data_IF_849574487934
#
_entry.id   IF_849574487934
#
_cell.length_a   1.000
_cell.length_b   1.000
_cell.length_c   1.000
_cell.angle_alpha   90.00
_cell.angle_beta   90.00
_cell.angle_gamma   90.00
#
_symmetry.space_group_name_H-M   'P 1'
#
loop_
_entity.id
_entity.type
_entity.pdbx_description
1 polymer ?
#
# COMPACT_ATOMS: atom_id res chain seq x y z
N UNK A 1 -22.92 -16.52 11.59
CA UNK A 1 -23.59 -15.55 11.10
C UNK A 1 -22.36 -14.78 9.93
N UNK A 2 -22.58 -14.82 8.68
CA UNK A 2 -21.41 -14.44 7.80
C UNK A 2 -21.78 -13.48 7.37
N UNK A 3 -20.62 -12.24 6.69
CA UNK A 3 -20.78 -11.02 6.39
C UNK A 3 -22.35 -11.02 5.24
N UNK A 4 -22.05 -11.76 4.42
CA UNK A 4 -23.42 -11.92 3.16
C UNK A 4 -24.77 -11.56 3.93
N UNK A 5 -25.01 -12.09 5.44
CA UNK A 5 -25.92 -11.89 6.38
C UNK A 5 -26.16 -10.70 6.74
N UNK A 6 -25.19 -10.29 7.19
CA UNK A 6 -24.91 -9.00 7.66
C UNK A 6 -25.20 -7.74 7.12
N UNK A 7 -24.65 -7.98 5.59
CA UNK A 7 -24.38 -6.53 4.54
C UNK A 7 -26.49 -6.62 4.41
N UNK A 8 -26.82 -7.96 4.07
CA UNK A 8 -28.45 -7.87 4.13
C UNK A 8 -29.03 -7.46 4.59
N UNK A 9 -29.00 -7.76 6.24
CA UNK A 9 -29.83 -7.57 7.40
C UNK A 9 -29.59 -5.57 7.31
N UNK A 10 -28.49 -5.25 7.00
CA UNK A 10 -27.83 -4.18 7.84
C UNK A 10 -28.71 -3.21 6.10
N UNK A 11 -28.56 -3.42 5.42
CA UNK A 11 -29.56 -3.20 4.08
C UNK A 11 -30.95 -3.22 4.32
N UNK A 12 -31.79 -3.77 5.01
CA UNK A 12 -33.55 -4.19 5.05
C UNK A 12 -33.65 -5.07 4.62
N UNK A 13 -32.78 -5.63 3.53
CA UNK A 13 -33.24 -6.70 2.44
C UNK A 13 -33.67 -7.72 2.90
N UNK A 14 -34.93 -8.87 2.41
CA UNK A 14 -34.97 -10.27 2.50
C UNK A 14 -33.97 -11.28 1.79
N UNK A 15 -33.96 -11.99 2.02
CA UNK A 15 -33.62 -13.23 1.42
C UNK A 15 -34.07 -13.66 -0.28
N UNK A 16 -35.43 -13.16 -0.01
CA UNK A 16 -35.67 -13.25 -1.28
C UNK A 16 -35.21 -11.75 -2.23
N UNK A 17 -35.36 -10.77 -1.70
CA UNK A 17 -34.41 -9.93 -2.34
C UNK A 17 -33.47 -10.21 -3.37
N UNK A 18 -32.25 -10.91 -2.86
CA UNK A 18 -30.76 -10.95 -3.41
C UNK A 18 -31.15 -12.45 -3.84
N UNK A 19 -32.39 -12.96 -3.59
CA UNK A 19 -32.20 -14.44 -4.80
C UNK A 19 -32.98 -13.68 -5.88
N UNK A 20 -33.84 -13.09 -6.38
CA UNK A 20 -34.62 -12.60 -7.13
C UNK A 20 -33.29 -11.28 -7.73
N UNK A 21 -32.02 -10.84 -7.19
CA UNK A 21 -30.90 -9.70 -7.83
C UNK A 21 -29.96 -10.90 -8.62
N UNK A 22 -29.73 -12.24 -7.94
CA UNK A 22 -28.97 -13.20 -8.33
C UNK A 22 -29.21 -14.17 -9.23
N UNK A 23 -30.42 -14.15 -9.50
CA UNK A 23 -31.58 -15.38 -10.41
C UNK A 23 -31.29 -16.80 -9.89
N UNK A 24 -30.85 -16.61 -8.23
CA UNK A 24 -30.92 -18.59 -7.80
C UNK A 24 -32.26 -18.18 -7.03
N UNK A 25 -32.42 -19.48 -6.22
CA UNK A 25 -33.49 -19.68 -5.03
C UNK A 25 -33.22 -18.67 -3.62
N UNK A 26 -34.18 -18.66 -3.19
CA UNK A 26 -34.19 -17.82 -1.92
C UNK A 26 -33.33 -18.76 -0.85
N UNK A 27 -33.40 -20.56 -1.18
CA UNK A 27 -33.19 -21.44 -0.16
C UNK A 27 -31.62 -21.43 -0.77
N UNK A 28 -31.17 -21.37 -1.73
CA UNK A 28 -29.22 -20.53 -2.28
C UNK A 28 -29.26 -19.79 -0.99
N UNK A 29 -29.51 -18.49 -1.00
CA UNK A 29 -29.11 -17.24 -0.38
C UNK A 29 -29.31 -17.69 0.98
N UNK A 30 -30.29 -18.34 1.80
CA UNK A 30 -29.88 -19.07 3.25
C UNK A 30 -28.90 -20.13 3.67
N UNK A 31 -28.68 -20.67 2.32
CA UNK A 31 -27.61 -21.52 2.55
C UNK A 31 -26.15 -21.01 2.42
N UNK A 32 -26.01 -20.10 1.66
CA UNK A 32 -25.29 -19.29 1.62
C UNK A 32 -24.78 -18.31 3.28
N UNK A 33 -25.93 -17.90 3.39
CA UNK A 33 -25.73 -17.24 4.77
C UNK A 33 -25.48 -17.96 6.04
N UNK A 34 -25.36 -19.38 6.06
CA UNK A 34 -25.25 -20.25 7.03
C UNK A 34 -23.75 -20.86 6.68
N UNK A 35 -22.70 -20.71 5.80
CA UNK A 35 -21.47 -21.10 5.65
C UNK A 35 -20.65 -20.22 6.36
N UNK A 36 -19.79 -21.16 6.90
CA UNK A 36 -18.91 -19.85 8.26
C UNK A 36 -18.23 -19.45 6.94
N UNK A 37 -17.70 -20.02 5.13
CA UNK A 37 -16.53 -19.01 4.29
C UNK A 37 -17.60 -19.28 3.58
N UNK A 38 -17.79 -18.15 2.82
CA UNK A 38 -18.65 -17.55 1.56
C UNK A 38 -18.03 -18.39 0.40
N UNK A 39 -18.28 -19.76 -0.02
CA UNK A 39 -17.66 -20.32 -1.13
C UNK A 39 -18.28 -20.36 -2.15
N UNK A 40 -18.44 -19.49 -2.88
CA UNK A 40 -19.96 -19.56 -4.32
C UNK A 40 -18.97 -18.89 -5.43
N UNK A 41 -19.30 -18.71 -6.45
CA UNK A 41 -19.35 -18.93 -7.77
C UNK A 41 -18.59 -17.21 -8.15
N UNK A 42 -17.58 -16.60 -8.26
CA UNK A 42 -16.89 -14.96 -8.37
C UNK A 42 -18.49 -14.47 -9.25
N UNK A 43 -19.03 -14.66 -9.88
CA UNK A 43 -20.07 -13.87 -10.69
C UNK A 43 -20.89 -13.26 -9.37
N UNK A 44 -21.59 -14.20 -8.52
CA UNK A 44 -22.25 -13.62 -7.62
C UNK A 44 -21.34 -13.00 -6.59
N UNK A 45 -20.24 -13.53 -6.41
CA UNK A 45 -19.04 -12.48 -5.65
C UNK A 45 -19.40 -10.74 -5.79
N UNK A 46 -18.98 -10.78 -6.94
CA UNK A 46 -18.92 -9.56 -7.88
C UNK A 46 -20.60 -8.93 -7.55
N UNK A 47 -21.30 -9.19 -8.37
CA UNK A 47 -22.78 -8.66 -7.72
C UNK A 47 -23.33 -8.26 -6.76
N UNK A 48 -22.94 -9.30 -5.67
CA UNK A 48 -23.14 -9.05 -4.47
C UNK A 48 -21.85 -7.80 -3.95
N UNK A 49 -20.67 -7.94 -4.15
CA UNK A 49 -20.22 -6.64 -4.06
C UNK A 49 -20.25 -5.39 -4.34
N UNK A 50 -20.85 -5.09 -5.76
CA UNK A 50 -21.52 -4.22 -6.36
C UNK A 50 -22.62 -3.60 -5.70
N UNK A 51 -23.82 -4.50 -5.45
CA UNK A 51 -25.08 -4.26 -4.69
C UNK A 51 -24.87 -3.82 -3.35
N UNK A 52 -23.90 -3.77 -2.64
CA UNK A 52 -23.41 -3.70 -1.34
C UNK A 52 -22.82 -2.39 -1.09
N UNK A 53 -22.00 -2.27 -2.13
CA UNK A 53 -20.88 -1.52 -2.99
C UNK A 53 -19.77 -1.46 -1.93
N UNK A 54 -19.49 -2.74 -1.47
CA UNK A 54 -17.97 -3.21 -0.63
C UNK A 54 -17.19 -3.73 -1.51
N UNK A 55 -15.79 -4.26 -1.47
CA UNK A 55 -14.90 -4.56 -1.50
C UNK A 55 -15.25 -6.09 -1.53
N UNK A 56 -15.01 -7.19 -2.85
CA UNK A 56 -15.09 -8.45 -2.53
C UNK A 56 -14.26 -9.08 -1.24
N UNK A 57 -13.30 -8.86 -0.73
CA UNK A 57 -12.46 -9.13 0.30
C UNK A 57 -13.37 -8.91 1.56
N UNK A 58 -14.43 -8.05 2.06
CA UNK A 58 -14.76 -7.49 2.92
C UNK A 58 -16.21 -8.56 2.89
N UNK A 59 -16.88 -8.41 2.08
CA UNK A 59 -17.86 -9.96 1.23
C UNK A 59 -17.61 -10.91 1.78
N UNK A 60 -16.45 -11.51 1.44
CA UNK A 60 -15.74 -12.71 1.79
C UNK A 60 -15.41 -13.03 3.43
N UNK A 61 -15.11 -12.05 4.48
CA UNK A 61 -14.69 -11.98 5.70
C UNK A 61 -12.94 -11.73 5.25
N UNK A 62 -12.32 -11.67 4.50
CA UNK A 62 -10.84 -11.52 4.04
C UNK A 62 -10.31 -10.44 5.32
N UNK A 63 -11.28 -9.26 5.12
CA UNK A 63 -10.49 -8.38 5.85
C UNK A 63 -10.20 -8.16 7.32
N UNK A 64 -10.58 -8.88 7.98
CA UNK A 64 -10.16 -9.17 9.44
C UNK A 64 -8.73 -10.57 9.32
N UNK A 65 -9.20 -11.36 8.29
CA UNK A 65 -8.10 -12.08 8.21
C UNK A 65 -6.19 -11.81 8.03
N UNK A 66 -6.69 -10.49 6.98
CA UNK A 66 -5.12 -10.62 6.31
C UNK A 66 -4.65 -9.57 7.76
N UNK A 67 -5.44 -8.43 7.97
CA UNK A 67 -5.11 -7.47 9.36
C UNK A 67 -4.52 -8.37 10.01
N UNK A 68 -5.17 -9.17 10.68
CA UNK A 68 -4.77 -10.05 11.94
C UNK A 68 -3.64 -11.24 11.73
N UNK A 69 -3.49 -11.66 10.54
CA UNK A 69 -2.69 -12.65 9.96
C UNK A 69 -0.88 -11.45 9.86
N UNK A 70 -1.18 -10.39 9.30
CA UNK A 70 -0.28 -9.16 9.46
C UNK A 70 0.13 -8.70 10.72
N UNK A 71 -0.60 -8.37 11.31
CA UNK A 71 -0.28 -7.97 12.55
C UNK A 71 0.39 -8.82 13.90
N UNK A 72 0.03 -10.41 13.41
CA UNK A 72 0.23 -11.37 14.55
C UNK A 72 1.88 -11.86 14.00
N UNK A 73 2.13 -11.84 12.54
CA UNK A 73 3.59 -11.88 11.74
C UNK A 73 4.33 -10.70 12.61
N UNK A 74 3.67 -9.46 12.29
CA UNK A 74 4.38 -8.31 12.80
C UNK A 74 4.85 -8.36 14.69
N UNK A 75 3.85 -8.94 15.16
CA UNK A 75 4.38 -9.18 16.65
C UNK A 75 5.11 -9.94 16.31
N UNK A 76 5.37 -10.88 15.78
CA UNK A 76 5.87 -12.35 16.48
C UNK A 76 7.65 -11.97 15.65
N UNK A 77 7.75 -10.68 14.84
CA UNK A 77 8.61 -10.59 14.32
C UNK A 77 9.32 -9.21 15.24
N UNK A 78 8.60 -8.68 15.65
CA UNK A 78 9.09 -7.72 16.52
C UNK A 78 9.78 -7.92 18.13
N UNK A 79 9.04 -9.29 18.26
CA UNK A 79 9.24 -10.37 19.47
C UNK A 79 11.03 -10.72 19.26
N UNK A 80 10.95 -11.63 17.98
CA UNK A 80 12.52 -12.09 17.64
C UNK A 80 13.27 -10.97 17.44
N UNK A 81 12.95 -9.74 17.13
CA UNK A 81 14.15 -8.69 17.02
C UNK A 81 14.57 -8.65 18.36
N UNK A 82 13.57 -7.87 19.47
CA UNK A 82 13.97 -7.62 20.55
C UNK A 82 13.99 -8.78 21.66
N UNK A 83 14.12 -10.66 21.40
CA UNK A 83 14.81 -11.37 21.79
C UNK A 83 16.07 -12.04 21.31
N UNK A 84 16.31 -11.32 20.48
CA UNK A 84 17.86 -12.40 19.54
C UNK A 84 18.91 -10.65 18.80
N UNK A 85 19.43 -10.26 20.01
CA UNK A 85 20.35 -9.40 19.45
C UNK A 85 21.26 -9.89 18.23
N UNK A 86 21.37 -10.99 17.61
CA UNK A 86 21.90 -11.06 16.61
C UNK A 86 21.55 -11.01 15.25
N UNK A 87 20.05 -11.32 15.68
CA UNK A 87 19.02 -10.73 14.21
C UNK A 87 18.91 -9.08 14.16
N UNK A 88 19.42 -8.46 15.46
CA UNK A 88 19.11 -6.90 15.30
C UNK A 88 20.50 -6.37 14.48
N UNK A 89 21.66 -7.14 14.54
CA UNK A 89 23.04 -6.84 14.34
C UNK A 89 23.12 -7.29 12.63
N UNK A 90 22.63 -8.40 12.26
CA UNK A 90 22.39 -8.66 11.01
C UNK A 90 21.19 -7.56 10.16
N UNK A 91 20.11 -7.33 10.60
CA UNK A 91 19.42 -6.31 9.93
C UNK A 91 19.75 -5.25 9.93
N UNK A 92 20.79 -4.72 11.29
CA UNK A 92 21.59 -3.37 10.89
C UNK A 92 22.20 -3.11 9.72
N UNK A 93 23.38 -4.14 9.93
CA UNK A 93 24.42 -4.40 9.08
C UNK A 93 23.83 -4.43 7.58
N UNK A 94 22.83 -4.87 7.33
CA UNK A 94 21.96 -5.20 5.77
C UNK A 94 21.82 -3.79 5.87
N UNK A 95 20.84 -3.00 6.69
CA UNK A 95 20.81 -1.63 6.51
C UNK A 95 21.56 -0.80 5.90
N UNK A 96 22.50 -0.64 6.84
CA UNK A 96 23.62 -0.03 6.59
C UNK A 96 24.64 -0.61 4.98
N UNK A 97 24.19 -1.96 4.25
CA UNK A 97 24.71 -1.76 3.39
C UNK A 97 24.38 -1.30 2.21
N UNK A 98 22.89 -1.51 2.32
CA UNK A 98 21.86 -1.43 1.62
C UNK A 98 21.83 0.52 1.23
N UNK A 99 21.59 1.09 2.44
CA UNK A 99 21.99 2.79 2.40
C UNK A 99 23.16 2.91 1.51
N UNK A 100 24.37 2.28 1.69
CA UNK A 100 25.51 2.45 1.14
C UNK A 100 25.75 2.47 -0.45
N UNK A 101 25.28 1.14 -0.48
CA UNK A 101 24.47 0.68 -1.62
C UNK A 101 23.90 1.63 -2.98
N UNK A 102 22.28 2.67 -2.06
CA UNK A 102 21.77 3.15 -2.90
C UNK A 102 22.33 4.89 -2.81
N UNK A 103 23.01 4.93 -2.18
CA UNK A 103 23.72 6.47 -2.13
C UNK A 103 24.84 6.29 -3.22
N UNK A 104 25.33 4.79 -3.51
CA UNK A 104 26.27 4.70 -4.31
C UNK A 104 25.90 5.05 -6.01
N UNK A 105 24.07 4.28 -5.64
CA UNK A 105 23.26 4.59 -7.22
C UNK A 105 23.12 5.58 -7.56
N UNK A 106 22.69 6.64 -6.49
CA UNK A 106 22.28 7.67 -6.64
C UNK A 106 23.34 8.61 -7.00
N UNK A 107 24.77 8.14 -6.83
CA UNK A 107 25.96 9.00 -6.98
C UNK A 107 26.73 8.67 -8.61
N UNK A 108 25.54 7.85 -9.58
CA UNK A 108 25.85 7.30 -10.64
C UNK A 108 25.24 8.49 -11.46
N UNK A 109 24.31 8.80 -10.97
CA UNK A 109 23.05 9.87 -11.51
C UNK A 109 23.37 11.30 -11.40
N UNK A 110 24.51 11.99 -10.69
CA UNK A 110 24.69 13.31 -10.11
C UNK A 110 26.23 13.11 -10.01
N UNK A 111 26.83 14.12 -10.27
CA UNK A 111 28.09 14.72 -9.85
C UNK A 111 28.26 14.54 -8.06
N UNK A 112 29.33 13.82 -7.55
CA UNK A 112 28.83 13.88 -6.07
C UNK A 112 29.03 15.22 -4.83
N UNK A 113 29.58 16.03 -5.59
CA UNK A 113 29.39 17.34 -4.78
C UNK A 113 28.17 18.24 -5.12
N UNK A 114 27.02 17.88 -5.87
CA UNK A 114 25.41 18.27 -5.79
C UNK A 114 24.72 16.65 -4.96
N UNK A 115 25.47 16.14 -4.42
CA UNK A 115 24.72 15.05 -3.51
C UNK A 115 23.94 15.82 -2.28
N UNK A 116 24.67 16.67 -1.70
CA UNK A 116 24.21 17.57 -0.35
C UNK A 116 23.25 18.24 -0.77
N UNK A 117 23.17 19.08 -1.78
CA UNK A 117 21.77 19.81 -2.25
C UNK A 117 20.98 18.86 -2.19
N UNK A 118 20.52 17.74 -3.23
CA UNK A 118 19.85 17.06 -3.56
C UNK A 118 19.15 16.33 -1.88
N UNK A 119 20.07 15.64 -1.22
CA UNK A 119 19.64 15.47 0.22
C UNK A 119 19.10 17.03 0.94
N UNK A 120 19.35 18.40 0.87
CA UNK A 120 18.64 19.20 1.54
C UNK A 120 17.12 19.34 0.06
N UNK A 121 17.42 19.01 -0.68
CA UNK A 121 16.10 19.48 -1.78
C UNK A 121 14.92 18.63 -0.74
N UNK A 122 15.33 17.24 -0.39
CA UNK A 122 14.19 16.30 -0.07
C UNK A 122 13.97 16.51 0.97
N UNK A 123 15.29 17.17 1.60
CA UNK A 123 14.68 17.69 3.14
C UNK A 123 13.35 18.86 2.90
N UNK A 124 13.39 19.16 2.59
CA UNK A 124 12.77 20.19 2.36
C UNK A 124 10.90 19.88 1.64
N UNK A 125 11.53 19.09 0.89
CA UNK A 125 10.17 18.29 0.41
C UNK A 125 9.02 17.18 1.13
N UNK A 126 10.05 17.23 2.32
CA UNK A 126 9.36 16.09 3.16
C UNK A 126 8.58 17.37 4.57
N UNK A 127 9.32 18.33 4.73
CA UNK A 127 8.66 19.64 5.73
C UNK A 127 7.75 20.42 5.00
N UNK A 128 7.79 20.52 3.30
CA UNK A 128 6.92 21.20 3.13
C UNK A 128 5.66 20.41 2.70
N UNK A 129 5.74 19.12 2.42
CA UNK A 129 4.60 18.20 2.52
C UNK A 129 3.86 17.91 3.96
N UNK A 130 4.81 17.77 4.95
CA UNK A 130 4.51 17.70 7.09
C UNK A 130 3.34 19.37 7.15
N UNK A 131 3.53 20.16 6.57
CA UNK A 131 3.56 21.54 6.90
C UNK A 131 1.55 21.37 5.88
N UNK A 132 1.58 20.78 4.83
CA UNK A 132 0.34 20.90 4.21
C UNK A 132 -1.03 19.87 4.54
N UNK A 133 -0.23 18.69 5.65
CA UNK A 133 -0.81 17.72 6.54
C UNK A 133 -1.13 18.01 8.45
N UNK A 134 -0.53 18.09 8.48
CA UNK A 134 0.16 19.03 10.11
C UNK A 134 -0.45 20.47 9.94
N UNK A 135 -1.34 20.89 11.53
CA UNK A 135 -0.69 21.76 11.80
C UNK A 135 -0.26 22.28 12.86
N UNK A 136 0.72 21.55 13.34
CA UNK A 136 1.73 21.23 14.64
C UNK A 136 2.89 21.16 13.80
N UNK A 137 4.64 21.60 14.57
CA UNK A 137 5.81 21.27 13.93
C UNK A 137 5.89 19.97 13.88
N UNK A 138 7.32 20.08 12.69
CA UNK A 138 7.80 18.24 12.81
C UNK A 138 8.55 17.91 13.77
N UNK A 139 7.63 16.77 14.28
CA UNK A 139 8.07 16.08 15.59
C UNK A 139 9.00 15.01 15.65
N UNK A 140 10.22 15.12 15.77
CA UNK A 140 11.70 14.34 15.24
C UNK A 140 11.19 13.06 16.19
N UNK A 141 10.86 13.24 17.29
CA UNK A 141 10.38 12.35 17.97
C UNK A 141 9.59 11.27 17.66
N UNK A 142 8.22 11.42 17.32
CA UNK A 142 7.74 10.43 16.82
C UNK A 142 8.06 9.72 14.89
N UNK A 143 8.73 10.41 14.39
CA UNK A 143 9.14 10.58 12.56
C UNK A 143 10.14 10.30 12.51
N UNK A 144 10.96 10.24 13.33
CA UNK A 144 12.28 10.08 13.35
C UNK A 144 13.28 11.43 12.91
N UNK A 145 14.49 11.80 12.84
CA UNK A 145 15.32 13.30 12.28
C UNK A 145 14.95 12.97 10.93
N UNK A 146 15.38 14.57 10.38
CA UNK A 146 15.32 14.55 8.60
C UNK A 146 16.67 13.91 8.17
N UNK A 147 17.16 13.59 8.86
CA UNK A 147 19.11 12.94 8.46
C UNK A 147 18.41 11.58 8.25
N UNK A 148 17.25 10.84 9.38
CA UNK A 148 17.05 9.29 9.33
C UNK A 148 15.98 8.91 8.24
N UNK A 149 15.31 9.72 7.73
CA UNK A 149 14.52 10.13 6.64
C UNK A 149 15.30 9.90 5.28
N UNK A 150 16.34 10.65 5.31
CA UNK A 150 17.41 10.91 4.01
C UNK A 150 18.16 9.46 4.01
N UNK A 151 18.52 8.45 5.19
CA UNK A 151 19.08 6.91 5.44
C UNK A 151 18.19 6.39 4.71
N UNK A 152 16.94 6.60 5.63
CA UNK A 152 15.35 5.62 4.57
C UNK A 152 15.25 5.24 3.37
N UNK A 153 15.54 6.41 2.96
CA UNK A 153 15.45 6.46 1.25
C UNK A 153 16.86 6.30 0.44
N UNK A 154 17.89 6.44 1.24
CA UNK A 154 19.34 5.24 0.29
C UNK A 154 18.84 4.16 0.71
N UNK A 155 18.45 3.46 2.03
CA UNK A 155 18.27 1.86 2.21
C UNK A 155 17.00 1.54 0.76
N UNK A 156 15.90 2.05 1.03
CA UNK A 156 14.44 1.85 0.00
C UNK A 156 15.15 1.70 -1.54
N UNK A 157 16.07 2.88 -2.07
CA UNK A 157 16.78 2.78 -3.25
C UNK A 157 17.89 1.36 -3.58
N UNK A 158 18.62 1.07 -2.67
CA UNK A 158 19.47 0.18 -2.43
C UNK A 158 18.84 -1.22 -2.35
N UNK A 159 17.46 -1.41 -1.96
CA UNK A 159 16.75 -2.49 -1.87
C UNK A 159 16.13 -2.45 -3.29
N UNK A 160 15.66 -1.55 -4.03
CA UNK A 160 15.08 -1.69 -5.12
C UNK A 160 15.52 -2.51 -6.24
N UNK A 161 14.65 -3.03 -7.29
CA UNK A 161 14.89 -3.98 -8.49
C UNK A 161 15.70 -2.70 -9.37
N UNK A 162 16.41 -3.75 -10.07
CA UNK A 162 17.38 -2.44 -10.76
C UNK A 162 16.15 -1.56 -11.75
N UNK A 163 14.95 -2.34 -12.83
CA UNK A 163 14.32 -1.05 -13.04
C UNK A 163 14.22 -0.01 -12.22
N UNK A 164 13.07 -0.14 -11.08
CA UNK A 164 12.80 0.84 -10.31
C UNK A 164 13.88 1.75 -9.64
N UNK A 165 15.32 1.15 -9.54
CA UNK A 165 16.21 1.98 -9.24
C UNK A 165 16.73 3.18 -10.12
N UNK A 166 16.66 2.47 -11.29
CA UNK A 166 17.29 3.94 -12.25
C UNK A 166 15.85 4.85 -12.21
N UNK A 167 14.82 4.37 -12.69
CA UNK A 167 13.58 5.36 -12.17
C UNK A 167 14.00 6.12 -11.03
N UNK A 168 13.48 5.35 -9.80
CA UNK A 168 13.53 6.35 -8.77
C UNK A 168 14.86 7.55 -7.94
N UNK A 169 15.94 6.40 -8.77
CA UNK A 169 17.00 7.56 -8.48
C UNK A 169 17.12 8.39 -9.84
N UNK A 170 16.60 8.39 -10.68
CA UNK A 170 16.38 9.84 -11.80
C UNK A 170 15.66 10.99 -11.36
N UNK A 171 14.30 10.50 -10.82
CA UNK A 171 13.65 11.24 -10.08
C UNK A 171 13.99 12.14 -8.70
N UNK A 172 15.00 11.05 -8.27
CA UNK A 172 15.28 11.91 -6.65
C UNK A 172 16.52 13.13 -7.14
N UNK A 173 17.30 12.80 -8.49
CA UNK A 173 17.70 13.94 -9.16
C UNK A 173 16.97 15.34 -9.88
N UNK A 174 15.48 15.22 -9.90
CA UNK A 174 15.21 16.18 -10.78
C UNK A 174 14.82 17.30 -10.38
N UNK A 175 15.21 18.63 -10.91
CA UNK A 175 14.42 19.51 -9.85
C UNK A 175 13.44 19.46 -9.39
N UNK A 176 12.84 20.05 -8.21
CA UNK A 176 11.96 20.16 -7.67
C UNK A 176 10.41 20.73 -8.12
N UNK A 177 10.39 21.32 -9.18
CA UNK A 177 9.39 21.75 -10.23
C UNK A 177 8.79 20.43 -10.98
N UNK A 178 10.01 19.61 -11.37
CA UNK A 178 9.51 18.76 -12.36
C UNK A 178 9.30 17.38 -11.47
N UNK A 179 9.61 17.15 -10.20
CA UNK A 179 9.60 16.24 -9.31
C UNK A 179 8.12 16.21 -9.00
N UNK A 180 7.70 17.79 -8.93
CA UNK A 180 5.96 17.74 -8.73
C UNK A 180 5.29 17.76 -9.96
N UNK A 181 5.32 18.08 -11.03
CA UNK A 181 4.62 17.57 -11.98
C UNK A 181 4.68 15.56 -12.23
N UNK A 182 5.94 15.71 -11.95
CA UNK A 182 5.78 13.89 -11.55
C UNK A 182 4.83 13.07 -10.87
N UNK A 183 4.78 13.85 -9.83
CA UNK A 183 3.98 13.51 -8.38
C UNK A 183 2.57 13.59 -8.81
N UNK A 184 2.06 14.88 -9.84
CA UNK A 184 0.71 14.94 -9.92
C UNK A 184 0.58 13.87 -10.50
N UNK A 185 0.77 13.32 -11.54
CA UNK A 185 0.68 12.73 -12.72
C UNK A 185 0.53 11.23 -12.23
N UNK A 186 1.46 10.69 -10.91
CA UNK A 186 1.30 9.51 -10.39
C UNK A 186 0.12 9.39 -9.60
N UNK A 187 -0.17 10.78 -8.86
CA UNK A 187 -1.54 10.69 -7.96
C UNK A 187 -2.81 10.60 -9.16
N UNK A 188 -2.66 11.10 -9.52
CA UNK A 188 -4.16 11.72 -11.38
C UNK A 188 -3.81 9.84 -11.47
N UNK A 189 -3.15 8.97 -11.68
CA UNK A 189 -3.11 7.88 -12.01
C UNK A 189 -3.69 6.69 -11.26
N UNK A 190 -3.30 6.99 -10.15
CA UNK A 190 -3.82 6.78 -8.85
C UNK A 190 -5.34 6.57 -8.54
N UNK A 191 -5.51 8.06 -8.14
CA UNK A 191 -6.87 8.71 -8.04
C UNK A 191 -7.88 8.05 -9.09
N UNK A 192 -7.86 8.07 -10.46
CA UNK A 192 -8.60 7.36 -11.55
C UNK A 192 -8.85 5.93 -11.58
N UNK A 193 -7.76 5.21 -10.70
CA UNK A 193 -8.27 3.29 -10.57
C UNK A 193 -8.03 3.15 -9.04
N UNK A 194 -8.40 3.92 -8.36
CA UNK A 194 -8.56 4.11 -6.95
C UNK A 194 -7.33 2.85 -6.44
N UNK A 195 -5.81 2.83 -6.81
CA UNK A 195 -4.97 1.86 -6.65
C UNK A 195 -5.75 0.55 -7.00
N UNK A 196 -6.36 0.11 -7.64
CA UNK A 196 -7.32 -1.29 -8.23
C UNK A 196 -6.18 -1.86 -9.10
N UNK A 197 -5.30 -1.14 -9.93
CA UNK A 197 -4.07 -1.96 -10.85
C UNK A 197 -5.25 -1.54 -12.49
N UNK A 198 -4.30 -1.94 -13.41
CA UNK A 198 -5.16 -2.41 -14.74
C UNK A 198 -5.80 -3.69 -14.91
N UNK A 199 -6.94 -3.55 -14.97
CA UNK A 199 -7.45 -4.84 -14.11
C UNK A 199 -7.50 -5.64 -16.12
N UNK A 200 -7.88 -4.62 -17.16
CA UNK A 200 -7.74 -5.21 -18.37
C UNK A 200 -6.84 -4.44 -19.43
N UNK A 201 -6.10 -4.81 -20.25
CA UNK A 201 -5.68 -3.95 -21.32
C UNK A 201 -6.94 -4.47 -22.58
N UNK A 202 -7.37 -3.29 -22.54
CA UNK A 202 -8.49 -3.19 -23.90
C UNK A 202 -7.50 -3.21 -25.25
N UNK A 203 -7.20 -4.48 -25.87
CA UNK A 203 -6.37 -4.21 -27.31
C UNK A 203 -6.90 -2.75 -28.08
N UNK A 204 -6.09 -2.49 -28.35
CA UNK A 204 -6.10 -1.06 -29.88
C UNK A 204 -6.87 -1.51 -30.46
N UNK A 205 -8.31 -0.95 -30.90
CA UNK A 205 -9.14 -1.09 -31.71
C UNK A 205 -8.13 -1.50 -32.92
N UNK A 206 -7.78 -1.98 -33.98
CA UNK A 206 -7.35 -2.12 -35.13
C UNK A 206 -8.87 -1.63 -35.90
#
# INVERSE_FOLDING_TARGET
MNRLQELRKNKGDTQKTLAELLGVSEMTISRWEKEPELKIKYEYIQKLAEYFKVNIGYLLGYDKTIQNEALGSYQNMARLLRTNPDLKNIISEYDETNRKNGKWDLSLLVETDKLPIIEQDIKNLILEEWKKTQAEDYDEEIYGTLSDNISRIYIALGQLPIVFKDFFGSFLTLPTSDKKIVMQLVNSLYEKNKGIGVIEEHPDKQ
#
